data_IF_506096155062
#
_entry.id   IF_506096155062
#
_cell.length_a   1.000
_cell.length_b   1.000
_cell.length_c   1.000
_cell.angle_alpha   90.00
_cell.angle_beta   90.00
_cell.angle_gamma   90.00
#
_symmetry.space_group_name_H-M   'P 1'
#
loop_
_entity.id
_entity.type
_entity.pdbx_description
1 polymer ?
#
# COMPACT_ATOMS: atom_id res chain seq x y z
N UNK A 1 -14.75 -26.08 57.45
CA UNK A 1 -13.97 -24.70 57.01
C UNK A 1 -13.89 -25.09 55.77
N UNK A 2 -14.51 -23.99 54.63
CA UNK A 2 -14.86 -23.87 53.18
C UNK A 2 -13.71 -23.10 53.02
N UNK A 3 -13.14 -23.50 52.03
CA UNK A 3 -11.97 -22.69 51.43
C UNK A 3 -12.43 -21.89 50.57
N UNK A 4 -12.30 -20.93 50.93
CA UNK A 4 -12.61 -19.55 50.14
C UNK A 4 -11.51 -19.59 48.73
N UNK A 5 -12.61 -19.79 47.95
CA UNK A 5 -11.55 -19.71 46.56
C UNK A 5 -11.57 -17.78 45.77
N UNK A 6 -10.46 -17.35 46.25
CA UNK A 6 -10.14 -16.66 46.36
C UNK A 6 -10.18 -15.90 44.16
N UNK A 7 -11.37 -15.25 43.93
CA UNK A 7 -11.45 -15.20 42.82
C UNK A 7 -10.53 -13.99 42.00
N UNK A 8 -9.30 -14.36 41.48
CA UNK A 8 -8.47 -13.68 41.08
C UNK A 8 -9.01 -11.90 40.58
N UNK A 9 -8.85 -10.83 41.17
CA UNK A 9 -9.06 -9.33 40.87
C UNK A 9 -9.12 -9.18 39.17
N UNK A 10 -10.13 -8.83 38.58
CA UNK A 10 -10.07 -8.43 37.29
C UNK A 10 -8.99 -7.59 36.75
N UNK A 11 -8.25 -8.51 35.75
CA UNK A 11 -7.66 -8.06 34.25
C UNK A 11 -8.22 -6.70 34.29
N UNK A 12 -7.51 -5.46 34.21
CA UNK A 12 -8.21 -4.32 33.78
C UNK A 12 -7.99 -4.24 32.31
N UNK A 13 -9.08 -4.39 31.68
CA UNK A 13 -9.41 -4.62 30.92
C UNK A 13 -8.68 -3.13 29.55
N UNK A 14 -7.21 -3.31 29.23
CA UNK A 14 -6.86 -2.64 28.55
C UNK A 14 -8.27 -1.32 27.62
N UNK A 15 -8.36 -0.52 27.75
CA UNK A 15 -9.66 0.32 26.87
C UNK A 15 -9.13 -0.12 25.68
N UNK A 16 -9.99 -1.18 24.85
CA UNK A 16 -10.09 -0.89 23.41
C UNK A 16 -9.74 -0.38 22.42
N UNK A 17 -9.24 0.12 22.03
CA UNK A 17 -8.65 1.17 20.86
C UNK A 17 -10.53 1.77 20.07
N UNK A 18 -10.81 2.87 19.99
CA UNK A 18 -12.08 3.33 18.96
C UNK A 18 -11.34 4.37 17.97
N UNK A 19 -12.34 4.76 17.51
CA UNK A 19 -11.76 5.97 16.77
C UNK A 19 -12.07 7.02 17.43
N UNK A 20 -13.51 6.66 18.32
CA UNK A 20 -13.55 8.39 19.13
C UNK A 20 -12.59 8.94 20.40
N UNK A 21 -11.61 7.37 20.71
CA UNK A 21 -10.23 7.85 21.53
C UNK A 21 -9.23 7.73 20.76
N UNK A 22 -9.39 8.23 19.71
CA UNK A 22 -7.83 8.01 19.04
C UNK A 22 -7.29 9.36 19.40
N UNK A 23 -6.10 9.48 19.42
CA UNK A 23 -5.31 10.79 20.04
C UNK A 23 -5.38 11.61 18.43
N UNK A 24 -4.86 11.12 16.95
CA UNK A 24 -5.08 11.12 16.28
C UNK A 24 -5.98 11.59 15.06
N UNK A 25 -7.13 11.24 15.64
CA UNK A 25 -8.56 10.97 14.77
C UNK A 25 -8.49 10.10 13.74
N UNK A 26 -8.05 8.92 13.97
CA UNK A 26 -7.88 8.14 12.79
C UNK A 26 -9.55 7.51 12.73
N UNK A 27 -10.26 7.26 11.63
CA UNK A 27 -11.37 6.46 11.40
C UNK A 27 -10.94 5.03 11.56
N UNK A 28 -12.05 4.11 11.88
CA UNK A 28 -12.00 2.62 11.11
C UNK A 28 -11.24 2.43 9.77
N UNK A 29 -11.81 3.06 8.74
CA UNK A 29 -10.75 3.29 7.46
C UNK A 29 -9.59 3.89 7.49
N UNK A 30 -8.99 3.83 8.61
CA UNK A 30 -7.39 4.83 8.16
C UNK A 30 -6.97 3.48 8.79
N UNK A 31 -7.15 2.42 10.04
CA UNK A 31 -7.00 1.23 10.47
C UNK A 31 -7.43 -0.12 10.03
N UNK A 32 -8.44 -0.05 9.48
CA UNK A 32 -9.15 -1.17 9.00
C UNK A 32 -9.22 -1.15 7.36
N UNK A 33 -8.94 -2.97 6.75
CA UNK A 33 -8.30 -2.61 5.51
C UNK A 33 -9.65 -3.43 4.64
N UNK A 34 -10.25 -2.53 4.03
CA UNK A 34 -11.21 -3.31 3.25
C UNK A 34 -11.08 -4.72 2.57
N UNK A 35 -10.13 -5.16 2.05
CA UNK A 35 -9.71 -6.38 2.03
C UNK A 35 -8.41 -6.60 2.40
N UNK A 36 -8.59 -7.40 3.83
CA UNK A 36 -7.64 -7.84 4.51
C UNK A 36 -6.02 -8.61 3.80
N UNK A 37 -6.80 -9.20 2.96
CA UNK A 37 -5.91 -10.11 2.02
C UNK A 37 -5.12 -9.44 0.91
N UNK A 38 -5.33 -8.38 0.07
CA UNK A 38 -4.73 -7.89 -0.75
C UNK A 38 -3.76 -6.89 0.10
N UNK A 39 -4.36 -6.25 1.35
CA UNK A 39 -3.75 -5.41 2.35
C UNK A 39 -2.36 -6.03 3.12
N UNK A 40 -2.54 -7.50 3.20
CA UNK A 40 -1.76 -8.53 3.81
C UNK A 40 -0.31 -9.00 3.14
N UNK A 41 -0.86 -9.11 1.78
CA UNK A 41 -0.08 -9.58 0.24
C UNK A 41 0.82 -9.01 -0.20
N UNK A 42 0.17 -7.29 -0.13
CA UNK A 42 0.94 -5.82 -0.41
C UNK A 42 2.14 -5.71 0.76
N UNK A 43 2.02 -6.10 1.73
CA UNK A 43 3.10 -5.72 3.25
C UNK A 43 3.91 -6.64 3.22
N UNK A 44 3.12 -8.30 2.89
CA UNK A 44 4.62 -9.01 2.96
C UNK A 44 5.32 -9.04 1.57
N UNK A 45 5.08 -8.21 0.75
CA UNK A 45 6.53 -8.20 -0.63
C UNK A 45 7.27 -6.83 -0.10
N UNK A 46 6.43 -5.61 0.09
CA UNK A 46 7.13 -3.83 0.23
C UNK A 46 7.22 -3.99 1.91
N UNK A 47 6.65 -4.75 2.70
CA UNK A 47 7.40 -4.22 3.89
C UNK A 47 6.20 -3.05 4.30
N UNK A 48 5.46 -2.99 5.80
CA UNK A 48 5.04 -2.42 6.38
C UNK A 48 5.46 -0.75 5.87
N UNK A 49 6.57 -0.90 6.35
CA UNK A 49 7.66 0.29 5.94
C UNK A 49 7.52 1.07 4.19
N UNK A 50 7.11 0.32 3.74
CA UNK A 50 7.09 0.19 1.84
C UNK A 50 8.34 0.53 1.36
N UNK A 51 9.91 0.25 2.28
CA UNK A 51 11.05 0.31 1.75
C UNK A 51 11.88 -0.69 0.84
N UNK A 52 11.23 -1.77 1.04
CA UNK A 52 11.58 -3.47 0.73
C UNK A 52 11.14 -3.16 -0.89
N UNK A 53 11.83 -3.31 -1.99
CA UNK A 53 12.35 -3.21 -2.67
C UNK A 53 11.78 -4.61 -3.63
N UNK A 54 10.74 -4.75 -4.53
CA UNK A 54 10.19 -5.62 -4.81
C UNK A 54 8.88 -5.71 -5.50
N UNK A 55 8.83 -6.49 -6.46
CA UNK A 55 7.59 -6.38 -7.53
C UNK A 55 7.00 -7.57 -7.86
N UNK A 56 5.90 -7.86 -7.99
CA UNK A 56 4.96 -9.03 -8.43
C UNK A 56 3.71 -8.17 -9.40
N UNK A 57 3.40 -9.73 -9.87
CA UNK A 57 2.29 -9.03 -11.15
C UNK A 57 1.14 -8.95 -10.65
N UNK A 58 0.36 -8.19 -10.40
CA UNK A 58 -1.17 -7.67 -9.75
C UNK A 58 -2.02 -7.66 -10.80
N UNK A 59 -3.02 -8.00 -11.21
CA UNK A 59 -4.18 -7.42 -12.09
C UNK A 59 -5.45 -7.08 -10.67
N UNK A 60 -6.04 -6.26 -10.77
CA UNK A 60 -6.77 -5.41 -9.96
C UNK A 60 -8.19 -4.93 -10.80
N UNK A 61 -9.46 -4.89 -10.39
CA UNK A 61 -10.44 -3.83 -10.96
C UNK A 61 -10.86 -3.14 -10.41
N UNK A 62 -10.87 -1.58 -10.43
CA UNK A 62 -11.64 -0.20 -9.98
C UNK A 62 -12.24 0.43 -10.81
N UNK A 63 -13.69 0.65 -9.99
CA UNK A 63 -14.24 1.13 -10.81
C UNK A 63 -14.76 0.66 -12.35
N UNK A 64 -14.41 -0.17 -12.68
CA UNK A 64 -15.34 -1.19 -14.24
C UNK A 64 -14.03 -1.33 -15.06
N UNK A 65 -12.85 -0.58 -14.52
CA UNK A 65 -11.56 -0.81 -14.97
C UNK A 65 -10.51 -1.85 -14.60
N UNK A 66 -10.09 -2.71 -15.64
CA UNK A 66 -9.28 -3.30 -15.15
C UNK A 66 -7.75 -3.04 -15.25
N UNK A 67 -7.21 -3.21 -14.15
CA UNK A 67 -5.62 -2.59 -14.04
C UNK A 67 -4.66 -4.10 -13.59
N UNK A 68 -3.48 -3.91 -14.76
CA UNK A 68 -2.84 -5.17 -14.67
C UNK A 68 -1.28 -4.79 -14.89
N UNK A 69 -0.26 -5.05 -14.08
CA UNK A 69 0.79 -4.53 -14.07
C UNK A 69 1.70 -4.91 -13.07
N UNK A 70 2.81 -4.45 -12.83
CA UNK A 70 3.68 -5.14 -12.04
C UNK A 70 3.53 -4.31 -10.42
N UNK A 71 2.64 -4.80 -9.13
CA UNK A 71 3.05 -3.92 -7.72
C UNK A 71 4.14 -3.78 -7.15
N UNK A 72 4.37 -2.25 -7.12
CA UNK A 72 5.80 -1.93 -6.53
C UNK A 72 5.36 -1.32 -5.20
N UNK A 73 6.57 -1.20 -4.64
CA UNK A 73 6.54 -0.29 -2.73
C UNK A 73 6.14 1.37 -3.70
N UNK A 74 6.18 2.33 -2.33
CA UNK A 74 5.61 3.50 -2.95
C UNK A 74 7.31 4.60 -2.88
N UNK A 75 8.26 3.53 -2.66
CA UNK A 75 9.28 4.17 -2.83
C UNK A 75 9.41 4.08 -4.07
N UNK A 76 9.98 2.83 -4.94
CA UNK A 76 9.97 2.28 -6.39
C UNK A 76 9.36 3.27 -7.05
N UNK A 77 7.44 3.84 -6.36
CA UNK A 77 7.04 4.28 -7.60
C UNK A 77 7.09 5.82 -7.27
N UNK A 78 7.87 6.67 -6.43
CA UNK A 78 8.65 7.57 -6.17
C UNK A 78 9.46 7.54 -7.30
N UNK A 79 10.68 6.79 -6.94
CA UNK A 79 11.90 7.00 -7.79
C UNK A 79 11.32 6.53 -9.56
N UNK A 80 10.75 6.14 -9.45
CA UNK A 80 9.55 5.84 -11.08
C UNK A 80 9.36 7.51 -11.85
N UNK A 81 8.54 8.02 -10.78
CA UNK A 81 8.04 9.17 -10.97
C UNK A 81 9.30 10.44 -11.50
N UNK A 82 10.35 10.14 -10.67
CA UNK A 82 11.47 10.99 -10.64
C UNK A 82 12.23 10.61 -11.98
N UNK A 83 12.47 9.94 -12.44
CA UNK A 83 12.83 9.59 -13.56
C UNK A 83 12.03 9.94 -14.58
N UNK A 84 10.49 10.13 -15.13
CA UNK A 84 9.77 10.47 -16.02
C UNK A 84 10.24 11.80 -16.30
N UNK A 85 9.98 13.04 -14.61
CA UNK A 85 9.96 14.01 -14.99
C UNK A 85 11.71 14.35 -15.11
N UNK A 86 12.59 13.67 -15.18
CA UNK A 86 14.24 13.88 -15.90
C UNK A 86 14.07 13.40 -17.24
N UNK A 87 13.41 12.05 -17.76
CA UNK A 87 13.36 12.16 -18.69
C UNK A 87 12.45 12.89 -19.95
N UNK A 88 11.27 13.63 -19.45
CA UNK A 88 10.53 15.04 -20.12
C UNK A 88 11.71 16.43 -19.85
N UNK A 89 12.40 16.27 -19.68
CA UNK A 89 13.54 17.90 -19.49
C UNK A 89 13.23 18.64 -18.91
N UNK A 90 12.77 18.37 -17.43
CA UNK A 90 13.00 19.38 -16.28
C UNK A 90 13.17 18.56 -15.15
N UNK A 91 14.35 18.87 -14.78
CA UNK A 91 15.15 17.98 -13.80
C UNK A 91 14.55 18.84 -12.77
N UNK A 92 14.31 20.20 -12.60
CA UNK A 92 14.52 21.21 -11.53
C UNK A 92 13.08 20.76 -10.74
N UNK A 93 12.04 20.33 -11.30
CA UNK A 93 11.32 20.10 -10.95
C UNK A 93 10.77 18.13 -10.59
N UNK A 94 11.61 17.50 -10.97
CA UNK A 94 12.42 16.22 -10.61
C UNK A 94 12.58 16.06 -9.09
N UNK A 95 13.35 17.08 -8.70
CA UNK A 95 14.75 17.38 -7.73
C UNK A 95 13.38 17.83 -6.42
N UNK A 96 12.49 18.74 -6.93
CA UNK A 96 11.16 18.96 -5.84
C UNK A 96 10.17 18.41 -5.33
N UNK A 97 10.08 17.20 -6.67
CA UNK A 97 9.52 15.96 -6.53
C UNK A 97 9.69 15.06 -5.60
N UNK A 98 11.00 14.40 -5.80
CA UNK A 98 11.49 13.87 -4.94
C UNK A 98 12.04 14.21 -3.23
N UNK A 99 11.81 15.34 -3.06
CA UNK A 99 12.48 15.61 -1.94
C UNK A 99 10.73 16.05 -1.35
N UNK A 100 10.13 16.15 -1.96
CA UNK A 100 8.42 16.17 -1.42
C UNK A 100 7.85 14.96 -0.94
N UNK A 101 8.12 14.04 -1.83
CA UNK A 101 8.01 12.48 -1.42
C UNK A 101 8.70 12.23 -0.50
N UNK A 102 9.72 11.89 -0.74
CA UNK A 102 10.78 11.60 0.03
C UNK A 102 10.28 12.12 1.42
N UNK A 103 10.48 13.37 1.90
CA UNK A 103 9.84 13.49 3.39
C UNK A 103 8.53 13.40 3.98
N UNK A 104 7.49 13.14 2.99
CA UNK A 104 6.08 12.38 3.07
C UNK A 104 6.00 10.67 3.65
N UNK A 105 6.69 10.19 2.59
CA UNK A 105 7.19 8.35 3.32
C UNK A 105 7.68 8.68 4.50
N UNK A 106 8.93 9.69 4.52
CA UNK A 106 9.54 9.58 5.82
C UNK A 106 8.38 9.50 7.49
N UNK A 107 7.78 10.72 6.69
CA UNK A 107 6.72 11.28 8.16
C UNK A 107 5.74 10.23 8.12
N UNK A 108 5.33 9.32 7.33
CA UNK A 108 4.58 8.15 6.56
C UNK A 108 5.20 6.97 8.15
N UNK A 109 6.43 6.69 8.14
CA UNK A 109 7.29 5.36 8.70
C UNK A 109 7.09 6.32 9.96
N UNK A 110 7.62 7.84 9.93
CA UNK A 110 7.93 7.87 11.48
C UNK A 110 6.54 7.89 12.50
N UNK A 111 5.23 8.40 12.13
CA UNK A 111 3.89 7.93 12.89
C UNK A 111 3.56 6.72 12.45
N UNK A 112 3.62 5.62 11.83
CA UNK A 112 3.50 4.26 12.10
C UNK A 112 4.82 3.71 13.34
N UNK A 113 5.88 4.03 13.04
CA UNK A 113 6.57 3.29 14.09
C UNK A 113 5.97 3.98 15.62
N UNK A 114 5.71 5.63 15.76
CA UNK A 114 5.64 6.57 17.35
C UNK A 114 4.16 5.60 17.53
N UNK A 115 3.04 5.44 16.73
CA UNK A 115 2.14 4.74 16.86
C UNK A 115 2.10 3.49 17.47
N UNK A 116 3.21 2.50 16.51
CA UNK A 116 3.50 1.28 17.27
C UNK A 116 4.06 1.08 18.95
N UNK A 117 4.88 2.29 19.34
CA UNK A 117 4.91 2.26 20.05
C UNK A 117 4.31 2.87 21.23
N UNK A 118 2.85 3.42 20.99
CA UNK A 118 1.92 3.62 21.73
C UNK A 118 0.92 2.87 22.00
N UNK A 119 1.31 1.97 21.63
CA UNK A 119 0.39 1.01 21.10
C UNK A 119 -0.97 0.93 20.62
N UNK A 120 -0.81 2.11 19.84
CA UNK A 120 -2.16 2.53 18.99
C UNK A 120 -2.14 1.73 17.75
N UNK A 121 -3.75 1.45 16.87
CA UNK A 121 -3.49 0.57 15.81
C UNK A 121 -2.66 1.51 14.91
N UNK A 122 -1.94 0.53 13.93
CA UNK A 122 -1.23 1.03 12.72
C UNK A 122 -2.18 1.88 11.63
N UNK A 123 -1.61 2.83 10.93
CA UNK A 123 -2.81 3.30 9.37
C UNK A 123 -2.43 1.67 8.57
N UNK A 124 -3.65 2.01 7.69
CA UNK A 124 -3.81 0.71 6.39
C UNK A 124 -2.90 1.24 5.46
N UNK A 125 -2.30 0.72 4.62
CA UNK A 125 -1.78 1.10 3.23
C UNK A 125 -3.24 1.52 2.55
N UNK A 126 -3.64 3.12 2.07
CA UNK A 126 -4.37 3.43 1.48
C UNK A 126 -4.28 3.68 -0.33
N UNK A 127 -2.93 3.05 -0.53
CA UNK A 127 -3.17 3.00 -2.38
C UNK A 127 -1.83 1.96 -2.76
N UNK A 128 -1.93 1.17 -3.57
CA UNK A 128 -1.39 0.69 -4.46
C UNK A 128 -0.67 1.14 -5.59
N UNK A 129 0.66 0.92 -5.55
CA UNK A 129 1.34 1.75 -6.45
C UNK A 129 1.47 0.66 -7.67
N UNK A 130 1.35 0.89 -9.53
CA UNK A 130 2.13 -0.58 -10.29
C UNK A 130 2.90 0.17 -11.38
N UNK A 131 3.76 -0.10 -11.52
CA UNK A 131 4.68 -0.05 -12.88
C UNK A 131 4.22 -1.06 -14.01
N UNK A 132 4.33 -0.60 -15.36
CA UNK A 132 4.16 -1.59 -17.00
C UNK A 132 2.88 -1.42 -16.54
N UNK A 133 1.89 -0.40 -16.80
CA UNK A 133 0.35 -0.84 -16.48
C UNK A 133 -0.72 -0.92 -17.68
N UNK A 134 -1.18 -2.22 -17.87
CA UNK A 134 -2.09 -2.18 -19.16
C UNK A 134 -3.78 -1.82 -18.33
N UNK A 135 -4.38 -0.81 -18.72
CA UNK A 135 -5.21 -0.18 -18.33
C UNK A 135 -6.54 -1.10 -19.36
N UNK A 136 -7.92 -2.04 -19.29
CA UNK A 136 -8.42 -2.17 -19.96
C UNK A 136 -9.98 -1.67 -19.52
N UNK A 137 -11.10 -1.48 -20.67
CA UNK A 137 -12.20 -1.01 -20.48
C UNK A 137 -12.91 -1.57 -21.63
N UNK A 138 -13.90 -2.21 -21.70
CA UNK A 138 -14.64 -3.03 -22.59
C UNK A 138 -13.55 -3.80 -23.68
N UNK A 139 -13.80 -3.49 -25.12
CA UNK A 139 -12.69 -3.87 -26.04
C UNK A 139 -11.35 -2.69 -25.83
N UNK A 140 -11.39 -1.60 -25.24
CA UNK A 140 -10.42 -0.74 -25.36
C UNK A 140 -9.14 -0.93 -24.39
N UNK A 141 -7.82 -0.76 -24.61
CA UNK A 141 -7.13 -0.76 -23.92
C UNK A 141 -5.79 0.19 -23.74
N UNK A 142 -4.87 0.59 -22.76
CA UNK A 142 -4.06 1.50 -23.07
C UNK A 142 -2.95 1.32 -22.04
N UNK A 143 -2.23 1.81 -22.48
CA UNK A 143 -0.74 1.39 -21.40
C UNK A 143 0.00 2.82 -20.81
N UNK A 144 0.38 2.81 -20.04
CA UNK A 144 0.59 3.47 -18.83
C UNK A 144 2.01 3.18 -18.18
N UNK A 145 2.98 4.00 -17.90
CA UNK A 145 4.26 3.49 -17.16
C UNK A 145 4.17 3.11 -15.85
N UNK A 146 3.25 4.35 -14.96
CA UNK A 146 2.82 4.34 -13.96
C UNK A 146 1.34 4.33 -13.70
N UNK A 147 0.53 3.73 -12.68
CA UNK A 147 -0.80 3.70 -12.42
C UNK A 147 -0.29 3.90 -10.76
N UNK A 148 -1.46 4.42 -9.98
CA UNK A 148 -1.61 4.79 -8.39
C UNK A 148 -3.61 4.69 -8.38
N UNK A 149 -3.90 3.69 -7.55
CA UNK A 149 -4.84 3.18 -6.83
C UNK A 149 -5.20 3.28 -5.68
N UNK A 150 -6.15 4.01 -5.25
CA UNK A 150 -7.03 3.80 -3.55
C UNK A 150 -7.10 2.31 -3.53
N UNK A 151 -6.86 1.61 -2.30
CA UNK A 151 -6.90 0.55 -2.00
C UNK A 151 -8.96 0.14 -1.81
N UNK A 152 -9.45 1.32 -1.14
CA UNK A 152 -11.15 1.32 -1.33
C UNK A 152 -11.62 1.35 -2.05
N UNK A 153 -11.12 1.48 -3.22
CA UNK A 153 -11.73 1.32 -4.93
C UNK A 153 -11.56 0.15 -5.64
N UNK A 154 -10.79 -0.41 -4.50
CA UNK A 154 -10.40 -1.80 -4.97
C UNK A 154 -11.82 -2.93 -5.18
N UNK A 155 -12.58 -3.37 -5.88
CA UNK A 155 -13.31 -4.43 -5.74
C UNK A 155 -13.26 -5.58 -6.36
N UNK A 156 -12.08 -5.74 -6.62
CA UNK A 156 -11.34 -7.58 -7.08
C UNK A 156 -10.01 -7.34 -7.78
N UNK A 157 -9.25 -8.51 -7.00
CA UNK A 157 -8.21 -8.68 -7.67
C UNK A 157 -7.48 -10.28 -7.81
N UNK A 158 -6.04 -10.07 -8.85
CA UNK A 158 -5.92 -11.37 -9.02
C UNK A 158 -3.90 -11.41 -8.53
N UNK A 159 -3.51 -12.19 -8.50
CA UNK A 159 -2.27 -12.44 -8.67
C UNK A 159 -1.68 -12.84 -10.38
N UNK A 160 -0.77 -12.42 -10.28
CA UNK A 160 -0.21 -12.55 -12.01
C UNK A 160 -0.34 -11.07 -12.97
N UNK A 161 -0.15 -10.31 -13.94
CA UNK A 161 -0.06 -9.74 -14.88
C UNK A 161 -0.08 -9.84 -16.12
N UNK A 162 -1.52 -9.64 -16.71
CA UNK A 162 -1.65 -9.57 -18.35
C UNK A 162 0.11 -9.20 -18.94
N UNK A 163 1.10 -8.63 -18.28
CA UNK A 163 2.51 -8.48 -18.99
C UNK A 163 3.44 -9.55 -17.72
N UNK A 164 2.90 -11.04 -18.54
CA UNK A 164 4.51 -11.49 -18.79
C UNK A 164 5.21 -11.15 -18.89
N UNK A 165 7.04 -10.37 -18.55
CA UNK A 165 8.18 -10.04 -19.20
C UNK A 165 7.85 -11.38 -20.72
N UNK A 166 8.09 -10.81 -21.48
CA UNK A 166 8.06 -11.72 -22.51
C UNK A 166 9.54 -11.68 -22.28
N UNK A 167 8.99 -13.77 -21.86
CA UNK A 167 10.75 -14.55 -21.93
C UNK A 167 11.01 -13.79 -23.09
N UNK A 168 12.27 -13.75 -23.28
CA UNK A 168 13.55 -14.21 -24.79
C UNK A 168 12.93 -15.24 -25.27
N UNK A 169 11.95 -15.64 -25.89
CA UNK A 169 11.75 -16.38 -27.10
C UNK A 169 13.38 -16.74 -27.84
N UNK A 170 14.02 -17.49 -27.00
CA UNK A 170 14.72 -18.28 -28.12
C UNK A 170 14.06 -18.11 -29.07
N UNK A 171 14.62 -17.97 -30.37
CA UNK A 171 14.54 -18.76 -31.68
C UNK A 171 16.01 -20.20 -31.40
N UNK A 172 15.28 -20.65 -30.90
CA UNK A 172 15.27 -21.72 -32.12
C UNK A 172 15.94 -21.58 -33.57
#
# INVERSE_FOLDING_TARGET
MTDEMHTPETEEQAERWTPDTDPDGYTLDDVDAKDWYLHTALNFIHGMDDKHLGSFGLTVTSNGVVVSGLAISRAEWITAQVELYKNAGVPDVAEHVEKLFTDAHEGFVKEAERRNEAGLPARVRGFVHMKDVRLGSGAATTQVPLWRGKLSDITGWSMGSWNSPQGSAETE
#
